data_IF_589936014897
#
_entry.id   IF_589936014897
#
_cell.length_a   1.000
_cell.length_b   1.000
_cell.length_c   1.000
_cell.angle_alpha   90.00
_cell.angle_beta   90.00
_cell.angle_gamma   90.00
#
_symmetry.space_group_name_H-M   'P 1'
#
loop_
_entity.id
_entity.type
_entity.pdbx_description
1 polymer ?
#
# COMPACT_ATOMS: atom_id res chain seq x y z
N UNK A 1 -37.28 3.70 72.67
CA UNK A 1 -35.78 2.76 72.91
C UNK A 1 -36.03 1.44 71.89
N UNK A 2 -37.13 1.45 71.24
CA UNK A 2 -36.90 0.41 69.98
C UNK A 2 -36.51 1.00 68.67
N UNK A 3 -36.86 2.22 68.59
CA UNK A 3 -36.62 3.13 67.50
C UNK A 3 -35.06 2.98 67.05
N UNK A 4 -34.10 3.47 67.99
CA UNK A 4 -32.81 3.49 67.77
C UNK A 4 -31.72 2.28 67.55
N UNK A 5 -32.45 1.16 67.82
CA UNK A 5 -31.93 -0.21 67.37
C UNK A 5 -31.89 -0.44 66.03
N UNK A 6 -32.97 -0.07 65.44
CA UNK A 6 -33.25 -0.05 63.78
C UNK A 6 -32.86 0.96 63.41
N UNK A 7 -32.57 2.34 63.87
CA UNK A 7 -31.58 3.56 62.77
C UNK A 7 -30.25 2.46 63.27
N UNK A 8 -29.76 2.07 64.14
CA UNK A 8 -28.27 1.88 63.74
C UNK A 8 -27.99 0.78 63.06
N UNK A 9 -28.97 -0.26 63.01
CA UNK A 9 -28.85 -1.63 62.29
C UNK A 9 -28.83 -1.38 61.03
N UNK A 10 -29.41 -0.14 60.63
CA UNK A 10 -29.79 0.25 58.96
C UNK A 10 -28.34 0.86 58.58
N UNK A 11 -27.89 1.96 59.76
CA UNK A 11 -26.30 1.93 59.39
C UNK A 11 -25.22 1.50 59.33
N UNK A 12 -25.54 0.19 59.77
CA UNK A 12 -24.40 -0.49 59.83
C UNK A 12 -24.54 -1.19 58.20
N UNK A 13 -25.78 -1.44 57.70
CA UNK A 13 -26.24 -2.33 56.74
C UNK A 13 -25.41 -1.75 55.36
N UNK A 14 -25.65 -0.37 55.42
CA UNK A 14 -25.22 0.65 54.79
C UNK A 14 -24.09 0.65 54.53
N UNK A 15 -22.99 1.34 55.69
CA UNK A 15 -21.64 1.36 55.49
C UNK A 15 -21.02 -0.21 55.12
N UNK A 16 -21.80 -1.72 55.45
CA UNK A 16 -20.97 -2.85 55.04
C UNK A 16 -21.56 -2.91 52.83
N UNK A 17 -22.59 -2.00 53.07
CA UNK A 17 -23.06 -2.12 51.40
C UNK A 17 -21.73 -1.12 50.53
N UNK A 18 -21.76 -0.26 51.32
CA UNK A 18 -20.83 0.63 50.94
C UNK A 18 -19.19 0.30 50.32
N UNK A 19 -18.50 -0.51 51.25
CA UNK A 19 -17.31 -1.09 51.91
C UNK A 19 -17.21 -2.34 50.82
N UNK A 20 -18.35 -3.16 50.51
CA UNK A 20 -18.59 -4.34 49.39
C UNK A 20 -18.83 -3.82 48.29
N UNK A 21 -19.10 -2.64 47.59
CA UNK A 21 -18.99 -1.56 46.31
C UNK A 21 -17.73 -1.28 46.32
N UNK A 22 -16.74 -0.68 47.38
CA UNK A 22 -15.42 -0.20 47.03
C UNK A 22 -14.50 -1.67 46.62
N UNK A 23 -14.86 -2.71 47.53
CA UNK A 23 -14.17 -3.84 47.28
C UNK A 23 -14.23 -4.48 45.97
N UNK A 24 -15.77 -4.79 45.14
CA UNK A 24 -15.94 -4.45 43.86
C UNK A 24 -15.58 -3.51 42.67
N UNK A 25 -15.31 -2.34 42.91
CA UNK A 25 -14.81 -1.42 42.21
C UNK A 25 -13.42 -1.65 41.76
N UNK A 26 -12.76 -1.92 43.42
CA UNK A 26 -11.12 -2.15 43.59
C UNK A 26 -10.54 -3.62 42.80
N UNK A 27 -11.81 -4.50 42.53
CA UNK A 27 -11.16 -6.03 41.58
C UNK A 27 -11.50 -5.70 40.57
N UNK A 28 -12.70 -4.56 40.06
CA UNK A 28 -12.65 -4.81 38.52
C UNK A 28 -10.99 -3.51 37.62
N UNK A 29 -10.74 -2.57 39.05
CA UNK A 29 -9.82 -1.42 38.72
C UNK A 29 -8.34 -2.61 38.31
N UNK A 30 -7.64 -3.83 38.93
CA UNK A 30 -7.27 -4.59 38.79
C UNK A 30 -7.29 -5.49 37.74
N UNK A 31 -8.32 -6.11 37.51
CA UNK A 31 -8.49 -6.71 36.58
C UNK A 31 -8.14 -5.93 35.15
N UNK A 32 -8.60 -4.81 34.95
CA UNK A 32 -8.30 -3.93 34.08
C UNK A 32 -6.95 -3.33 33.64
N UNK A 33 -6.16 -3.30 34.70
CA UNK A 33 -5.10 -3.08 35.01
C UNK A 33 -4.17 -4.60 34.69
N UNK A 34 -4.45 -5.47 34.61
CA UNK A 34 -3.81 -6.77 34.32
C UNK A 34 -3.67 -6.57 32.78
N UNK A 35 -5.06 -6.74 32.43
CA UNK A 35 -5.26 -6.46 30.98
C UNK A 35 -4.45 -5.78 30.37
N UNK A 36 -4.25 -4.54 31.06
CA UNK A 36 -3.43 -3.35 29.90
C UNK A 36 -2.16 -3.78 29.89
N UNK A 37 -1.49 -3.84 31.38
CA UNK A 37 -0.09 -4.61 31.24
C UNK A 37 0.05 -5.63 30.31
N UNK A 38 -0.87 -6.57 30.06
CA UNK A 38 -0.76 -7.25 28.70
C UNK A 38 -0.23 -7.01 27.74
N UNK A 39 -1.29 -5.96 27.36
CA UNK A 39 -1.39 -5.67 26.04
C UNK A 39 -0.39 -4.79 25.70
N UNK A 40 0.47 -4.18 26.93
CA UNK A 40 1.72 -3.41 26.45
C UNK A 40 2.61 -4.16 26.41
N UNK A 41 2.80 -5.29 27.10
CA UNK A 41 3.91 -6.23 26.89
C UNK A 41 4.12 -7.15 25.65
N UNK A 42 3.24 -7.41 24.73
CA UNK A 42 2.44 -7.66 23.83
C UNK A 42 2.87 -6.47 22.55
N UNK A 43 2.68 -5.62 23.06
CA UNK A 43 3.21 -4.39 22.20
C UNK A 43 4.79 -4.35 22.25
N UNK A 44 5.35 -4.48 23.23
CA UNK A 44 6.73 -4.04 23.54
C UNK A 44 7.61 -5.57 22.60
N UNK A 45 7.06 -6.67 22.52
CA UNK A 45 7.22 -7.95 21.77
C UNK A 45 7.67 -7.38 20.39
N UNK A 46 6.60 -7.11 19.81
CA UNK A 46 6.29 -6.48 18.61
C UNK A 46 7.13 -5.59 18.11
N UNK A 47 7.34 -4.73 18.76
CA UNK A 47 8.27 -3.26 18.32
C UNK A 47 9.76 -3.81 18.59
N UNK A 48 9.76 -5.31 19.63
CA UNK A 48 11.54 -5.81 19.33
C UNK A 48 11.82 -6.44 18.22
N UNK A 49 10.46 -7.06 18.24
CA UNK A 49 10.64 -7.73 16.30
C UNK A 49 10.82 -7.12 15.15
N UNK A 50 9.61 -5.43 15.09
CA UNK A 50 10.21 -4.52 13.99
C UNK A 50 11.11 -4.07 14.37
N UNK A 51 11.83 -3.88 14.72
CA UNK A 51 13.09 -3.58 15.55
C UNK A 51 14.40 -4.03 15.09
N UNK A 52 14.14 -5.29 15.43
CA UNK A 52 15.00 -6.11 14.93
C UNK A 52 15.12 -6.36 13.04
N UNK A 53 14.05 -7.03 12.63
CA UNK A 53 13.55 -7.09 11.42
C UNK A 53 13.85 -5.42 10.40
N UNK A 54 13.75 -4.03 10.92
CA UNK A 54 14.16 -3.21 10.32
C UNK A 54 15.77 -3.16 10.55
N UNK A 55 16.44 -3.53 11.10
CA UNK A 55 17.78 -3.62 11.29
C UNK A 55 18.46 -4.57 9.98
N UNK A 56 17.66 -5.80 9.85
CA UNK A 56 17.66 -6.48 8.84
C UNK A 56 17.84 -5.88 7.50
N UNK A 57 16.80 -5.15 7.13
CA UNK A 57 16.16 -4.66 5.68
C UNK A 57 17.53 -2.94 5.91
N UNK A 58 18.17 -2.49 6.77
CA UNK A 58 19.23 -2.02 6.39
C UNK A 58 20.28 -2.52 6.33
N UNK A 59 20.97 -3.86 6.85
CA UNK A 59 22.02 -4.41 6.15
C UNK A 59 21.47 -4.59 5.11
N UNK A 60 20.45 -5.39 4.23
CA UNK A 60 20.28 -5.57 3.46
C UNK A 60 20.33 -4.61 1.86
N UNK A 61 20.07 -2.84 2.52
CA UNK A 61 20.16 -2.03 1.47
C UNK A 61 21.26 -1.70 1.36
N UNK A 62 22.51 -1.62 2.64
CA UNK A 62 23.61 -1.53 2.69
C UNK A 62 24.48 -2.49 1.75
N UNK A 63 24.19 -3.37 1.89
CA UNK A 63 24.99 -4.43 1.30
C UNK A 63 24.52 -4.74 -0.34
N UNK A 64 23.38 -4.19 -0.95
CA UNK A 64 22.78 -3.96 -2.19
C UNK A 64 23.31 -2.74 -3.02
N UNK A 65 23.42 -1.68 -1.90
CA UNK A 65 24.13 -0.51 -2.38
C UNK A 65 25.89 -0.48 -2.38
N UNK A 66 26.38 -1.66 -2.24
CA UNK A 66 28.20 -2.03 -2.09
C UNK A 66 27.79 -2.77 -3.72
N UNK A 67 27.33 -3.39 -3.75
CA UNK A 67 26.68 -4.37 -5.29
C UNK A 67 27.04 -2.96 -6.17
N UNK A 68 25.75 -1.97 -6.16
CA UNK A 68 25.58 -1.46 -7.09
C UNK A 68 26.75 -0.37 -7.46
N UNK A 69 27.80 0.17 -6.38
CA UNK A 69 28.82 0.64 -6.36
C UNK A 69 29.76 -0.15 -7.64
N UNK A 70 30.33 -1.28 -6.85
CA UNK A 70 30.92 -2.67 -7.60
C UNK A 70 30.99 -2.33 -9.01
N UNK A 71 29.32 -2.39 -9.70
CA UNK A 71 28.49 -2.52 -10.76
C UNK A 71 29.04 -1.40 -11.83
N UNK A 72 28.78 -0.14 -10.88
CA UNK A 72 29.14 1.32 -11.39
C UNK A 72 30.79 1.21 -11.90
N UNK A 73 31.43 0.64 -11.02
CA UNK A 73 32.57 0.96 -10.93
C UNK A 73 32.95 0.10 -12.33
N UNK A 74 32.69 -1.54 -12.33
CA UNK A 74 33.07 -1.95 -13.71
C UNK A 74 32.47 -1.60 -14.99
N UNK A 75 31.21 -1.30 -14.93
CA UNK A 75 30.48 -0.36 -16.39
C UNK A 75 31.59 0.42 -16.81
N UNK A 76 32.14 1.65 -16.01
CA UNK A 76 33.03 2.55 -16.22
C UNK A 76 34.22 2.28 -16.36
N UNK A 77 34.61 0.87 -15.93
CA UNK A 77 35.72 0.62 -16.52
C UNK A 77 35.74 -0.39 -17.66
N UNK A 78 34.54 -0.75 -17.92
CA UNK A 78 34.40 -0.98 -19.49
C UNK A 78 33.90 -0.35 -20.83
N UNK A 79 33.66 1.43 -20.23
CA UNK A 79 33.30 2.41 -20.75
C UNK A 79 34.54 2.48 -21.82
N UNK A 80 35.88 3.20 -20.40
CA UNK A 80 37.01 3.36 -20.48
C UNK A 80 37.93 2.19 -21.76
N UNK A 81 37.59 1.43 -21.21
CA UNK A 81 37.89 0.24 -22.43
C UNK A 81 37.77 0.02 -23.58
N UNK A 82 36.04 0.46 -23.92
CA UNK A 82 35.90 0.03 -24.93
C UNK A 82 36.22 1.86 -26.04
N UNK A 83 36.59 2.85 -24.71
CA UNK A 83 37.15 4.39 -26.03
C UNK A 83 38.50 3.64 -26.23
N UNK A 84 38.87 2.85 -25.37
CA UNK A 84 40.65 3.05 -25.74
C UNK A 84 40.19 2.03 -27.06
N UNK A 85 39.38 1.03 -27.51
CA UNK A 85 39.99 0.25 -28.57
C UNK A 85 40.05 1.06 -29.92
N UNK A 86 40.54 1.02 -30.31
CA UNK A 86 41.18 1.59 -31.89
C UNK A 86 40.02 0.80 -32.90
N UNK A 87 38.82 0.51 -33.11
CA UNK A 87 37.44 0.35 -33.88
C UNK A 87 37.38 1.80 -34.75
N UNK A 88 37.05 1.41 -36.03
CA UNK A 88 36.47 2.08 -37.22
C UNK A 88 35.26 2.86 -36.23
N UNK A 89 35.07 4.03 -36.58
CA UNK A 89 34.38 5.17 -35.82
C UNK A 89 32.75 4.11 -36.15
N UNK A 90 32.60 3.81 -36.77
CA UNK A 90 30.84 2.86 -37.46
C UNK A 90 31.20 1.94 -36.04
N UNK A 91 32.11 1.27 -35.57
CA UNK A 91 31.56 -0.04 -34.95
C UNK A 91 31.79 0.31 -33.62
N UNK A 92 32.06 1.01 -33.12
CA UNK A 92 32.09 1.84 -31.59
C UNK A 92 30.73 2.30 -32.18
N UNK A 93 30.09 2.96 -32.45
CA UNK A 93 28.78 3.34 -32.60
C UNK A 93 27.60 2.86 -32.10
N UNK A 94 28.22 1.16 -32.81
CA UNK A 94 27.24 0.55 -33.47
C UNK A 94 26.96 -0.38 -31.40
N UNK A 95 28.40 -0.57 -31.10
CA UNK A 95 28.34 -1.38 -30.07
C UNK A 95 27.54 -0.01 -28.63
N UNK A 96 28.01 1.24 -28.78
CA UNK A 96 27.23 2.57 -28.02
C UNK A 96 25.65 1.96 -28.29
N UNK A 97 25.19 2.27 -29.55
CA UNK A 97 23.72 2.02 -29.23
C UNK A 97 22.93 0.62 -29.49
N UNK A 98 23.68 -0.44 -29.24
CA UNK A 98 23.39 -1.88 -28.72
C UNK A 98 23.58 -1.92 -27.18
N UNK A 99 24.36 -1.33 -26.74
CA UNK A 99 24.30 -1.10 -25.12
C UNK A 99 23.08 0.06 -24.61
N UNK A 100 23.22 1.15 -25.48
CA UNK A 100 21.94 2.13 -25.15
C UNK A 100 20.51 1.48 -25.20
N UNK A 101 20.75 0.52 -26.24
CA UNK A 101 18.93 0.08 -26.53
C UNK A 101 19.21 -1.12 -25.35
N UNK A 102 20.43 -1.97 -25.05
CA UNK A 102 20.29 -3.29 -23.90
C UNK A 102 20.20 -2.45 -22.86
N UNK A 103 20.51 -1.49 -22.40
CA UNK A 103 20.11 -0.97 -21.15
C UNK A 103 18.85 -0.16 -20.56
N UNK A 104 18.17 0.99 -22.18
CA UNK A 104 16.94 0.96 -22.08
C UNK A 104 16.31 -0.35 -22.25
N UNK A 105 16.14 -1.83 -22.91
CA UNK A 105 15.32 -2.36 -22.87
C UNK A 105 15.42 -3.29 -21.43
N UNK A 106 16.48 -3.53 -20.82
CA UNK A 106 16.57 -4.13 -19.37
C UNK A 106 16.19 -3.22 -18.14
N UNK A 107 16.23 -1.43 -18.47
CA UNK A 107 15.62 -0.64 -17.01
C UNK A 107 14.30 -0.71 -17.50
N UNK A 108 13.99 -0.80 -18.74
CA UNK A 108 12.51 -0.30 -19.08
C UNK A 108 11.74 -1.99 -19.03
N UNK A 109 12.72 -3.32 -19.09
CA UNK A 109 11.97 -4.20 -18.39
C UNK A 109 11.92 -4.79 -16.87
N UNK A 110 11.25 -4.18 -16.35
CA UNK A 110 10.65 -4.69 -15.46
C UNK A 110 9.03 -5.07 -16.04
N UNK A 111 9.49 -5.71 -16.83
CA UNK A 111 8.19 -6.63 -16.95
C UNK A 111 7.93 -7.91 -15.88
N UNK A 112 7.81 -7.19 -14.89
CA UNK A 112 6.81 -8.17 -13.58
C UNK A 112 5.99 -9.14 -14.65
N UNK A 113 5.90 -9.72 -14.89
CA UNK A 113 4.87 -10.99 -16.03
C UNK A 113 3.79 -10.96 -14.54
N UNK A 114 4.08 -10.57 -13.44
CA UNK A 114 2.80 -10.38 -12.77
C UNK A 114 1.79 -9.05 -13.28
N UNK A 115 0.83 -10.17 -13.00
CA UNK A 115 -0.72 -9.45 -13.54
C UNK A 115 -0.86 -8.18 -11.93
N UNK A 116 -1.58 -7.29 -12.73
CA UNK A 116 -2.00 -5.98 -11.49
C UNK A 116 -3.44 -6.58 -10.54
N UNK A 117 -3.69 -7.71 -11.18
CA UNK A 117 -4.66 -8.13 -10.21
C UNK A 117 -3.88 -9.27 -9.07
N UNK A 118 -2.58 -9.16 -9.07
CA UNK A 118 -1.68 -10.22 -7.86
C UNK A 118 -1.40 -8.70 -6.62
N UNK A 119 -1.88 -9.04 -5.82
CA UNK A 119 -1.20 -8.58 -5.28
C UNK A 119 0.41 -9.16 -4.50
N UNK A 120 1.52 -8.21 -4.15
CA UNK A 120 2.55 -8.94 -3.09
C UNK A 120 2.11 -8.94 -1.41
N UNK A 121 2.89 -9.60 -0.98
CA UNK A 121 2.60 -9.57 0.56
C UNK A 121 2.35 -8.42 1.03
N UNK A 122 3.27 -7.06 1.01
CA UNK A 122 3.17 -6.47 1.50
C UNK A 122 2.28 -5.35 1.07
N UNK A 123 2.02 -5.56 -0.22
CA UNK A 123 0.33 -4.39 -0.65
C UNK A 123 -1.00 -4.84 0.36
N UNK A 124 -1.12 -6.73 0.17
CA UNK A 124 -1.97 -7.34 0.57
C UNK A 124 -2.29 -6.89 2.75
N UNK A 125 -0.57 -6.71 3.46
CA UNK A 125 -0.54 -6.35 4.63
C UNK A 125 -1.29 -4.61 4.23
N UNK A 126 -1.10 -4.08 3.83
CA UNK A 126 -1.45 -2.34 3.70
C UNK A 126 -2.88 -2.43 3.53
N UNK A 127 -3.34 -3.77 2.36
CA UNK A 127 -4.86 -3.58 1.96
C UNK A 127 -5.80 -3.76 2.80
N UNK A 128 -4.75 -5.12 3.94
CA UNK A 128 -5.65 -5.00 5.10
C UNK A 128 -5.82 -4.56 6.39
N UNK A 129 -4.71 -4.03 6.28
CA UNK A 129 -4.29 -2.57 7.59
C UNK A 129 -5.21 -1.49 7.75
N UNK A 130 -5.58 -1.24 6.05
CA UNK A 130 -6.65 -0.03 5.74
C UNK A 130 -7.73 -0.41 5.68
N UNK A 131 -8.22 -1.19 5.23
CA UNK A 131 -10.03 -2.03 5.45
C UNK A 131 -10.20 -2.38 6.66
N UNK A 132 -9.03 -2.51 7.36
CA UNK A 132 -9.79 -2.70 9.28
C UNK A 132 -10.53 -1.26 9.97
N UNK A 133 -9.50 -0.20 9.53
CA UNK A 133 -9.67 1.27 10.21
C UNK A 133 -9.84 2.48 9.33
N UNK A 134 -9.67 2.13 7.85
CA UNK A 134 -9.51 3.04 6.79
C UNK A 134 -8.57 4.19 7.61
N UNK A 135 -7.92 4.09 7.85
CA UNK A 135 -6.61 4.82 8.61
C UNK A 135 -5.53 5.46 7.80
N UNK A 136 -5.25 5.91 6.80
CA UNK A 136 -4.20 6.59 5.98
C UNK A 136 -3.07 5.92 6.09
N UNK A 137 -2.25 6.16 7.41
CA UNK A 137 -1.22 5.68 7.71
C UNK A 137 -0.74 4.43 7.27
N UNK A 138 -1.98 3.37 6.83
CA UNK A 138 -1.57 1.90 6.15
C UNK A 138 -1.57 2.10 5.21
N UNK A 139 -1.16 3.14 4.17
CA UNK A 139 -1.14 3.64 2.83
C UNK A 139 0.20 4.63 2.30
N UNK A 140 0.49 4.71 3.79
CA UNK A 140 1.54 5.83 3.48
C UNK A 140 3.26 4.74 2.91
N UNK A 141 3.91 5.64 1.89
CA UNK A 141 4.81 4.92 0.91
C UNK A 141 4.17 4.22 0.14
N UNK A 142 3.05 3.58 -0.56
CA UNK A 142 2.82 2.83 -1.50
C UNK A 142 2.84 3.94 -2.37
N UNK A 143 3.24 3.49 -3.93
CA UNK A 143 3.70 3.73 -5.04
C UNK A 143 2.35 4.06 -5.56
N UNK A 144 2.33 5.09 -6.83
CA UNK A 144 0.52 5.07 -7.28
C UNK A 144 0.27 3.54 -7.72
N UNK A 145 1.25 2.77 -8.40
CA UNK A 145 0.78 1.60 -8.78
C UNK A 145 0.33 0.57 -8.11
N UNK A 146 0.48 0.34 -6.74
CA UNK A 146 0.66 0.02 -5.23
C UNK A 146 -0.72 0.25 -5.44
N UNK A 147 -1.21 1.48 -5.21
CA UNK A 147 -2.75 1.98 -5.09
C UNK A 147 -3.43 1.34 -6.26
N UNK A 148 -3.42 1.56 -6.83
CA UNK A 148 -4.52 0.93 -7.97
C UNK A 148 -4.19 -0.62 -7.91
N UNK A 149 -3.49 -1.27 -7.73
CA UNK A 149 -3.35 -2.68 -7.39
C UNK A 149 -4.34 -2.84 -6.17
N UNK A 150 -4.19 -1.80 -5.11
CA UNK A 150 -5.09 -2.42 -4.63
C UNK A 150 -6.69 -1.92 -4.25
N UNK A 151 -6.80 -1.19 -4.97
CA UNK A 151 -8.49 -0.31 -5.90
C UNK A 151 -8.71 -1.96 -6.56
N UNK A 152 -7.97 -2.18 -7.31
CA UNK A 152 -8.15 -3.62 -8.46
C UNK A 152 -8.64 -4.64 -7.58
N UNK A 153 -8.18 -4.57 -6.55
CA UNK A 153 -8.05 -6.17 -5.78
C UNK A 153 -9.84 -5.67 -5.26
N UNK A 154 -9.80 -5.00 -4.32
CA UNK A 154 -11.26 -4.48 -3.66
C UNK A 154 -12.30 -5.05 -5.06
N UNK A 155 -12.58 -4.09 -5.85
CA UNK A 155 -13.21 -4.67 -7.28
C UNK A 155 -13.56 -6.28 -7.18
N UNK A 156 -12.22 -6.83 -7.37
CA UNK A 156 -12.28 -8.36 -8.04
C UNK A 156 -13.06 -8.94 -6.80
N UNK A 157 -13.04 -8.51 -5.28
CA UNK A 157 -13.37 -9.11 -4.27
C UNK A 157 -14.83 -8.53 -3.49
N UNK A 158 -15.01 -7.63 -4.36
CA UNK A 158 -16.24 -6.31 -4.26
C UNK A 158 -16.43 -6.35 -3.11
N UNK A 159 -15.25 -5.60 -2.60
CA UNK A 159 -15.11 -5.19 -1.31
C UNK A 159 -15.52 -3.46 -1.34
N UNK A 160 -16.45 -3.25 -1.51
CA UNK A 160 -17.07 -1.57 -2.33
C UNK A 160 -16.68 -0.55 -1.28
N UNK A 161 -16.86 -0.82 0.14
CA UNK A 161 -16.77 -0.46 0.96
C UNK A 161 -14.77 0.29 1.24
N UNK A 162 -14.32 -0.65 0.99
CA UNK A 162 -12.86 -0.16 1.20
C UNK A 162 -12.54 0.20 -0.36
N UNK A 163 -12.85 -0.18 -1.50
CA UNK A 163 -12.75 0.53 -2.76
C UNK A 163 -12.90 2.21 -2.52
N UNK A 164 -14.11 2.27 -1.92
CA UNK A 164 -14.61 3.64 -2.05
C UNK A 164 -13.93 4.45 -1.29
N UNK A 165 -13.30 4.13 -0.08
CA UNK A 165 -12.32 4.72 0.79
C UNK A 165 -10.86 5.31 0.16
N UNK A 166 -10.51 4.50 -0.40
CA UNK A 166 -9.23 4.33 -1.73
C UNK A 166 -9.76 6.07 -2.55
N UNK A 167 -10.69 6.48 -2.76
CA UNK A 167 -11.10 7.51 -3.91
C UNK A 167 -10.46 8.81 -2.98
N UNK A 168 -10.07 9.88 -3.85
CA UNK A 168 -9.66 11.16 -2.74
C UNK A 168 -11.23 11.79 -2.38
N UNK A 169 -10.65 12.03 -1.21
CA UNK A 169 -11.32 13.09 -0.20
C UNK A 169 -11.53 14.71 -0.40
N UNK A 170 -10.42 15.17 -1.27
CA UNK A 170 -10.87 16.24 -2.08
C UNK A 170 -12.29 16.91 -2.50
N UNK A 171 -12.81 17.69 -1.84
CA UNK A 171 -14.07 18.02 -1.79
C UNK A 171 -14.75 18.49 -3.35
N UNK A 172 -13.71 18.78 -4.28
CA UNK A 172 -13.43 19.48 -5.16
C UNK A 172 -13.83 18.31 -6.43
N UNK A 173 -13.19 17.24 -5.63
CA UNK A 173 -13.21 15.88 -7.12
C UNK A 173 -13.85 14.69 -6.53
N UNK A 174 -14.71 15.16 -5.43
CA UNK A 174 -15.80 13.79 -4.74
C UNK A 174 -16.89 14.34 -6.02
N UNK A 175 -16.95 12.79 -6.52
CA UNK A 175 -18.07 12.97 -7.54
C UNK A 175 -19.67 12.40 -7.25
N UNK A 176 -19.28 11.71 -6.18
CA UNK A 176 -20.31 10.37 -5.71
C UNK A 176 -20.36 10.24 -3.83
N UNK A 177 -21.52 10.36 -3.32
CA UNK A 177 -21.22 9.54 -2.19
C UNK A 177 -21.00 8.42 -1.76
N UNK A 178 -20.23 7.57 -0.55
CA UNK A 178 -20.86 6.26 -0.42
C UNK A 178 -21.55 5.39 -0.74
N UNK A 179 -22.83 6.01 -0.13
CA UNK A 179 -24.02 5.37 -0.69
C UNK A 179 -24.29 5.03 -2.14
N UNK A 180 -23.89 6.19 -2.87
CA UNK A 180 -24.63 6.16 -4.20
C UNK A 180 -23.12 5.07 -4.81
N UNK A 181 -22.61 5.14 -4.33
CA UNK A 181 -20.92 4.59 -4.72
C UNK A 181 -22.34 2.66 -4.24
N UNK A 182 -21.93 2.08 -3.17
CA UNK A 182 -22.65 0.96 -2.86
C UNK A 182 -23.84 0.81 -3.34
N UNK A 183 -24.81 1.32 -3.83
CA UNK A 183 -25.89 1.51 -4.97
C UNK A 183 -25.92 1.45 -6.08
N UNK A 184 -24.64 1.20 -6.70
CA UNK A 184 -24.19 1.17 -7.92
C UNK A 184 -24.56 -0.48 -8.45
N UNK A 185 -25.40 -0.63 -9.44
CA UNK A 185 -25.68 -1.54 -10.19
C UNK A 185 -24.27 -2.78 -10.33
N UNK A 186 -24.46 -3.76 -10.32
CA UNK A 186 -23.24 -4.75 -10.79
C UNK A 186 -23.25 -5.09 -11.94
N UNK A 187 -24.27 -4.61 -12.59
CA UNK A 187 -24.20 -4.33 -14.28
C UNK A 187 -23.22 -3.61 -14.97
N UNK A 188 -22.88 -2.61 -14.33
CA UNK A 188 -22.35 -1.09 -14.35
C UNK A 188 -20.73 -1.25 -13.52
N UNK A 189 -20.20 -2.20 -13.02
CA UNK A 189 -19.15 -2.77 -12.34
C UNK A 189 -18.63 -3.12 -13.36
N UNK A 190 -17.45 -3.48 -13.03
CA UNK A 190 -16.07 -4.21 -14.06
C UNK A 190 -16.23 -5.54 -13.88
N UNK A 191 -16.49 -6.07 -14.70
CA UNK A 191 -16.73 -7.95 -15.22
C UNK A 191 -15.67 -8.43 -15.63
N UNK A 192 -15.07 -7.94 -16.24
CA UNK A 192 -13.75 -8.05 -17.35
C UNK A 192 -12.49 -7.75 -16.42
N UNK A 193 -11.97 -8.10 -16.27
CA UNK A 193 -10.35 -7.55 -15.52
C UNK A 193 -9.46 -8.05 -16.44
N UNK A 194 -9.71 -8.93 -17.87
CA UNK A 194 -8.73 -9.06 -18.59
C UNK A 194 -7.66 -8.47 -18.98
N UNK A 195 -8.21 -6.41 -19.22
CA UNK A 195 -7.19 -5.40 -19.47
C UNK A 195 -6.54 -5.17 -18.79
N UNK A 196 -6.16 -6.18 -16.99
CA UNK A 196 -5.64 -5.59 -16.01
C UNK A 196 -5.03 -6.92 -16.15
N UNK A 197 -4.97 -7.92 -16.14
CA UNK A 197 -4.48 -9.17 -16.06
C UNK A 197 -3.66 -9.49 -17.13
N UNK A 198 -3.74 -8.94 -18.37
CA UNK A 198 -2.65 -9.36 -19.51
C UNK A 198 -2.05 -7.55 -20.48
N UNK A 199 -1.75 -6.91 -18.99
CA UNK A 199 -1.15 -5.52 -19.13
C UNK A 199 0.24 -6.00 -19.18
N UNK A 200 0.86 -5.32 -20.17
CA UNK A 200 1.88 -4.62 -20.80
C UNK A 200 2.57 -3.47 -21.16
N UNK A 201 4.03 -3.27 -21.01
CA UNK A 201 4.30 -2.03 -20.72
C UNK A 201 4.13 -1.01 -20.37
N UNK A 202 3.69 -1.32 -18.96
CA UNK A 202 3.51 -0.78 -18.51
C UNK A 202 4.53 0.30 -17.72
N UNK A 203 3.95 1.66 -17.32
CA UNK A 203 4.21 3.00 -17.60
C UNK A 203 3.92 3.70 -15.94
N UNK A 204 4.16 4.77 -15.30
CA UNK A 204 3.86 5.68 -13.94
C UNK A 204 4.43 6.72 -14.65
N UNK A 205 3.62 7.87 -14.58
CA UNK A 205 4.14 9.72 -15.18
C UNK A 205 3.83 10.05 -13.81
N UNK A 206 4.56 10.75 -13.18
CA UNK A 206 4.27 11.19 -12.10
C UNK A 206 4.27 13.01 -12.36
N UNK A 207 3.59 14.36 -12.32
CA UNK A 207 3.37 15.37 -11.98
C UNK A 207 3.04 15.66 -11.46
N UNK A 208 3.54 16.91 -10.06
CA UNK A 208 2.97 17.84 -9.43
C UNK A 208 1.66 17.28 -8.78
N UNK A 209 1.84 16.41 -7.91
CA UNK A 209 0.86 15.40 -7.24
C UNK A 209 -0.43 14.59 -8.15
N UNK A 210 0.04 14.68 -9.33
CA UNK A 210 -0.80 13.78 -9.95
C UNK A 210 -0.14 12.75 -10.98
N UNK A 211 -0.66 11.20 -10.68
CA UNK A 211 -0.38 10.32 -11.11
C UNK A 211 -0.75 9.66 -12.30
N UNK A 212 -0.44 9.04 -13.39
CA UNK A 212 -1.26 7.98 -14.29
C UNK A 212 -0.02 6.55 -14.70
N UNK A 213 -0.93 5.94 -14.32
CA UNK A 213 -0.56 4.51 -14.66
C UNK A 213 -1.03 4.48 -15.91
N UNK A 214 -0.05 4.08 -17.00
CA UNK A 214 -0.23 3.90 -17.78
C UNK A 214 -0.13 2.56 -18.94
N UNK A 215 -0.61 1.77 -18.95
CA UNK A 215 -0.32 0.51 -19.92
C UNK A 215 -1.04 0.00 -21.25
N UNK A 216 -0.83 -1.19 -22.01
CA UNK A 216 -1.68 -1.75 -23.12
C UNK A 216 -2.04 -2.94 -22.54
N UNK A 217 -2.89 -3.72 -23.25
CA UNK A 217 -3.67 -5.16 -23.09
C UNK A 217 -3.32 -5.72 -23.96
N UNK A 218 -3.11 -7.02 -23.87
CA UNK A 218 -3.42 -8.22 -25.74
C UNK A 218 -4.73 -8.88 -24.70
N UNK A 219 -5.29 -8.70 -23.79
CA UNK A 219 -6.60 -9.11 -23.86
C UNK A 219 -7.67 -9.22 -25.11
N UNK A 220 -7.66 -8.89 -25.97
CA UNK A 220 -8.45 -8.56 -27.24
C UNK A 220 -7.69 -9.36 -28.12
N UNK A 221 -6.21 -9.00 -28.33
CA UNK A 221 -5.33 -9.30 -29.18
C UNK A 221 -3.90 -10.17 -28.39
N UNK A 222 -3.91 -11.17 -29.05
CA UNK A 222 -2.25 -12.14 -29.13
C UNK A 222 -0.82 -11.79 -29.30
N UNK A 223 -1.29 -10.37 -30.77
CA UNK A 223 0.02 -10.34 -31.65
C UNK A 223 0.12 -8.69 -31.06
N UNK A 224 1.56 -8.07 -30.70
CA UNK A 224 2.25 -7.21 -30.50
C UNK A 224 1.43 -5.88 -31.72
N UNK A 225 1.02 -5.02 -31.04
CA UNK A 225 0.35 -4.09 -32.09
C UNK A 225 0.66 -2.87 -31.61
N UNK A 226 1.46 -1.83 -32.25
CA UNK A 226 2.05 -0.52 -31.95
C UNK A 226 1.49 0.39 -32.38
N UNK A 227 -0.07 0.29 -32.50
CA UNK A 227 -1.45 0.82 -32.59
C UNK A 227 -2.68 0.68 -31.66
N UNK A 228 -1.52 -0.13 -30.60
CA UNK A 228 -2.54 -0.93 -29.57
C UNK A 228 -3.14 0.55 -29.03
N UNK A 229 -4.44 0.36 -28.36
CA UNK A 229 -4.81 1.85 -27.17
C UNK A 229 -4.25 1.43 -26.17
N UNK A 230 -3.38 2.77 -25.58
CA UNK A 230 -3.07 2.97 -24.42
C UNK A 230 -4.33 3.26 -23.02
N UNK A 231 -3.99 1.91 -22.05
CA UNK A 231 -4.94 2.49 -21.38
C UNK A 231 -4.52 3.31 -19.52
N UNK A 232 -4.93 4.27 -19.57
CA UNK A 232 -4.75 5.12 -18.73
C UNK A 232 -5.36 4.87 -17.10
N UNK A 233 -5.08 5.23 -15.84
CA UNK A 233 -5.05 5.43 -14.37
C UNK A 233 -5.20 6.02 -13.64
N UNK A 234 -5.34 6.97 -13.20
CA UNK A 234 -5.68 8.17 -12.45
C UNK A 234 -5.27 8.20 -11.09
N UNK A 235 -4.37 8.89 -10.58
CA UNK A 235 -4.30 9.29 -8.93
C UNK A 235 -4.23 10.62 -8.59
N UNK A 236 -4.30 10.98 -7.67
CA UNK A 236 -3.82 11.91 -7.40
C UNK A 236 -3.27 12.03 -5.68
N UNK A 237 -2.28 12.74 -5.03
CA UNK A 237 -1.70 12.81 -3.96
C UNK A 237 -2.66 13.78 -2.54
N UNK A 238 -2.36 13.48 -1.76
CA UNK A 238 -3.58 14.23 -0.75
C UNK A 238 -2.52 15.47 -0.18
N UNK A 239 -2.97 15.89 0.81
CA UNK A 239 -1.68 16.76 1.47
C UNK A 239 -0.77 16.20 2.66
N UNK A 240 -1.51 15.12 2.57
CA UNK A 240 -0.16 14.03 3.86
C UNK A 240 0.84 13.37 2.95
N UNK A 241 0.89 13.21 1.43
CA UNK A 241 2.08 12.85 0.79
C UNK A 241 1.39 11.07 0.32
N UNK A 242 0.12 11.03 0.58
CA UNK A 242 -0.59 9.76 0.30
C UNK A 242 -1.58 9.86 -1.03
N UNK A 243 -0.96 8.57 -2.08
CA UNK A 243 -1.52 9.11 -3.50
C UNK A 243 -3.57 8.15 -3.37
N UNK A 244 -4.05 8.67 -4.00
CA UNK A 244 -5.38 8.46 -3.72
C UNK A 244 -5.95 7.96 -5.13
N UNK A 245 -6.98 7.25 -5.26
CA UNK A 245 -7.78 7.11 -6.49
C UNK A 245 -8.64 8.54 -6.92
N UNK A 246 -8.38 8.82 -7.96
CA UNK A 246 -9.70 10.00 -8.72
C UNK A 246 -11.00 9.13 -9.14
N UNK A 247 -11.93 10.12 -8.89
CA UNK A 247 -13.11 9.46 -9.00
C UNK A 247 -13.86 8.80 -10.85
N UNK A 248 -12.97 9.22 -11.15
CA UNK A 248 -13.00 8.53 -12.71
C UNK A 248 -11.71 8.19 -12.97
N UNK A 249 -11.05 6.68 -12.84
CA UNK A 249 -9.84 6.76 -12.68
C UNK A 249 -9.35 6.12 -14.00
N UNK A 250 -10.21 5.29 -15.14
CA UNK A 250 -9.99 4.65 -15.82
C UNK A 250 -10.02 6.23 -17.22
N UNK A 251 -9.00 6.32 -18.00
CA UNK A 251 -8.84 7.03 -19.18
C UNK A 251 -8.81 6.16 -20.65
#
# INVERSE_FOLDING_TARGET
>A
MKDNKLISFLSMFVVILVVAALIYMFYLQNEKIEALNNDLMQKDQTISQLENENQSLIQEIGDNEAQIAELESNVSSLQSELDSLDLNNDARDYVKRLMDKFFDEYFNKTDSTESFMDLTDNELNAYNSFKESYNDMALTGLSPLSIMKLYLHAEKIKDYDTQYELYTRDEDQVMWTKEEHLNIPESDRVKDFGIFEKATRRTVTINEGEAIVSWYSTHDSDEYNEDAWQYGFRLTMDDNGIWRVGFLPMQ
#
